data_IF_703020003667
#
_entry.id   IF_703020003667
#
_cell.length_a   1.000
_cell.length_b   1.000
_cell.length_c   1.000
_cell.angle_alpha   90.00
_cell.angle_beta   90.00
_cell.angle_gamma   90.00
#
_symmetry.space_group_name_H-M   'P 1'
#
loop_
_entity.id
_entity.type
_entity.pdbx_description
1 polymer ?
#
# COMPACT_ATOMS: atom_id res chain seq x y z
N UNK A 1 -8.10 -13.93 7.46
CA UNK A 1 -8.97 -14.75 8.11
C UNK A 1 -9.01 -15.97 7.09
N UNK A 2 -9.54 -15.86 5.65
CA UNK A 2 -10.23 -17.14 5.47
C UNK A 2 -8.58 -17.48 4.66
N UNK A 3 -7.24 -16.96 4.12
CA UNK A 3 -5.73 -17.30 3.76
C UNK A 3 -5.22 -18.24 5.51
N UNK A 4 -5.44 -17.56 6.05
CA UNK A 4 -5.06 -18.45 7.69
C UNK A 4 -5.79 -19.28 7.96
N UNK A 5 -7.18 -19.65 7.82
CA UNK A 5 -7.90 -20.92 7.36
C UNK A 5 -7.80 -21.76 7.04
N UNK A 6 -7.36 -21.44 5.67
CA UNK A 6 -6.90 -22.53 4.39
C UNK A 6 -5.54 -23.16 4.98
N UNK A 7 -4.53 -22.44 6.35
CA UNK A 7 -3.31 -23.26 6.14
C UNK A 7 -4.07 -23.75 7.65
N UNK A 8 -5.29 -23.89 7.54
CA UNK A 8 -5.53 -24.84 9.03
C UNK A 8 -4.50 -23.64 10.93
N UNK A 9 -4.60 -22.67 10.44
CA UNK A 9 -4.63 -21.64 11.62
C UNK A 9 -5.88 -21.22 12.39
N UNK A 10 -5.99 -21.44 13.32
CA UNK A 10 -7.19 -21.22 14.44
C UNK A 10 -6.74 -19.82 14.46
N UNK A 11 -8.32 -18.93 13.80
CA UNK A 11 -8.00 -17.07 13.76
C UNK A 11 -9.11 -16.53 14.83
N UNK A 12 -8.06 -15.61 15.19
CA UNK A 12 -9.30 -14.44 16.60
C UNK A 12 -9.22 -13.13 16.11
N UNK A 13 -10.64 -12.91 15.27
CA UNK A 13 -10.35 -11.13 14.78
C UNK A 13 -10.79 -10.51 16.15
N UNK A 14 -9.92 -9.06 16.29
CA UNK A 14 -10.02 -8.37 17.00
C UNK A 14 -10.58 -6.79 16.97
N UNK A 15 -11.73 -6.75 16.96
CA UNK A 15 -11.82 -5.10 16.73
C UNK A 15 -10.91 -4.09 17.86
N UNK A 16 -10.21 -3.60 18.17
CA UNK A 16 -9.25 -3.02 18.99
C UNK A 16 -10.78 -1.24 19.26
N UNK A 17 -11.32 -0.75 18.51
CA UNK A 17 -11.90 0.14 18.52
C UNK A 17 -12.87 -0.18 19.66
N UNK A 18 -13.35 -1.37 19.60
CA UNK A 18 -14.93 -1.91 20.37
C UNK A 18 -14.06 -2.65 21.42
N UNK A 19 -12.83 -2.97 21.95
CA UNK A 19 -12.18 -3.70 22.71
C UNK A 19 -11.62 -2.58 23.90
N UNK A 20 -10.79 -3.30 24.94
CA UNK A 20 -10.32 -2.46 26.18
C UNK A 20 -9.28 -1.36 26.13
N UNK A 21 -8.87 -0.53 24.45
CA UNK A 21 -8.10 0.32 24.54
C UNK A 21 -9.10 1.67 24.18
N UNK A 22 -10.61 1.12 24.63
CA UNK A 22 -11.58 1.89 25.23
C UNK A 22 -11.16 3.08 26.39
N UNK A 23 -10.91 1.56 27.35
CA UNK A 23 -10.71 1.50 28.64
C UNK A 23 -9.26 2.34 29.38
N UNK A 24 -8.75 2.87 28.19
CA UNK A 24 -7.34 3.18 28.52
C UNK A 24 -6.19 2.09 28.77
N UNK A 25 -6.22 1.20 28.38
CA UNK A 25 -5.13 0.20 28.12
C UNK A 25 -3.98 0.79 27.16
N UNK A 26 -2.78 0.08 26.95
CA UNK A 26 -2.14 0.64 25.52
C UNK A 26 -2.15 0.05 25.04
N UNK A 27 -1.43 0.01 23.70
CA UNK A 27 -1.54 -0.93 22.86
C UNK A 27 -0.52 -2.23 22.30
N UNK A 28 0.56 -1.78 23.60
CA UNK A 28 1.38 -3.31 24.03
C UNK A 28 0.91 -3.68 25.43
N UNK A 29 0.28 -3.62 26.02
CA UNK A 29 -0.30 -4.36 26.69
C UNK A 29 -1.69 -5.17 26.25
N UNK A 30 -2.27 -4.66 25.56
CA UNK A 30 -3.06 -6.10 24.91
C UNK A 30 -2.06 -6.48 23.93
N UNK A 31 -1.04 -6.40 23.60
CA UNK A 31 0.03 -7.24 23.06
C UNK A 31 0.08 -8.40 23.52
N UNK A 32 0.78 -7.84 24.93
CA UNK A 32 1.28 -8.78 26.06
C UNK A 32 0.36 -10.12 26.20
N UNK A 33 -0.89 -9.66 26.57
CA UNK A 33 -2.58 -10.10 27.15
C UNK A 33 -2.41 -10.84 25.99
N UNK A 34 -2.22 -10.74 24.80
CA UNK A 34 -2.50 -12.15 23.58
C UNK A 34 -1.48 -12.53 23.43
N UNK A 35 -0.40 -12.22 23.62
CA UNK A 35 1.07 -13.20 23.41
C UNK A 35 1.10 -14.20 24.69
N UNK A 36 0.45 -13.85 25.69
CA UNK A 36 0.45 -14.58 26.84
C UNK A 36 -0.67 -15.58 26.61
N UNK A 37 -1.61 -15.52 25.80
CA UNK A 37 -2.65 -16.09 25.04
C UNK A 37 -2.01 -17.10 24.06
N UNK A 38 -0.79 -17.38 23.99
CA UNK A 38 0.05 -18.48 22.87
C UNK A 38 -0.48 -18.21 21.95
N UNK A 39 -0.62 -17.11 21.36
CA UNK A 39 -0.63 -16.05 19.99
C UNK A 39 0.63 -16.70 18.50
N UNK A 40 0.64 -17.26 18.00
CA UNK A 40 1.87 -17.77 17.24
C UNK A 40 2.30 -16.23 16.32
N UNK A 41 0.97 -15.38 15.60
CA UNK A 41 1.22 -14.58 14.95
C UNK A 41 0.30 -13.03 14.86
N UNK A 42 0.23 -12.28 14.90
CA UNK A 42 -0.70 -10.93 14.92
C UNK A 42 -0.39 -10.54 13.25
N UNK A 43 -1.26 -10.42 12.78
CA UNK A 43 -1.91 -9.56 11.44
C UNK A 43 -2.18 -8.22 11.70
N UNK A 44 -1.22 -7.21 11.87
CA UNK A 44 -2.17 -5.72 11.99
C UNK A 44 -2.05 -5.22 11.45
N UNK A 45 -3.11 -4.00 11.45
CA UNK A 45 -3.69 -2.62 10.37
C UNK A 45 -3.41 -2.16 11.60
N UNK A 46 -3.23 -0.68 11.80
CA UNK A 46 -3.32 0.34 12.17
C UNK A 46 -3.70 1.51 12.01
N UNK A 47 -3.99 2.29 12.12
CA UNK A 47 -3.94 4.08 11.91
C UNK A 47 -2.88 4.73 12.01
N UNK A 48 -2.03 4.31 12.90
CA UNK A 48 -0.51 5.03 13.08
C UNK A 48 0.63 4.42 12.40
N UNK A 49 1.31 4.88 11.37
CA UNK A 49 2.93 4.28 11.18
C UNK A 49 3.51 4.21 11.87
N UNK A 50 4.20 3.03 11.74
CA UNK A 50 4.89 2.53 12.24
C UNK A 50 4.82 1.49 13.73
N UNK A 51 3.34 1.12 13.58
CA UNK A 51 2.85 0.20 15.01
C UNK A 51 2.89 -1.01 15.25
N UNK A 52 2.80 -1.71 13.48
CA UNK A 52 3.66 -3.26 13.47
C UNK A 52 5.06 -3.58 14.14
N UNK A 53 5.39 -2.41 13.10
CA UNK A 53 7.44 -2.58 13.51
C UNK A 53 7.08 -2.39 15.33
N UNK A 54 6.60 -1.44 16.12
CA UNK A 54 7.03 -1.33 17.41
C UNK A 54 6.12 -2.09 17.90
N UNK A 55 5.26 -2.96 17.92
CA UNK A 55 4.64 -4.27 18.40
C UNK A 55 6.29 -6.07 17.95
N UNK A 56 6.68 -6.15 16.91
CA UNK A 56 7.50 -6.35 16.53
C UNK A 56 8.55 -6.19 17.01
N UNK A 57 8.88 -4.83 17.80
CA UNK A 57 10.42 -4.89 18.14
C UNK A 57 9.72 -5.18 19.68
N UNK A 58 8.99 -4.88 20.55
CA UNK A 58 8.46 -5.22 21.30
C UNK A 58 8.64 -6.34 21.93
N UNK A 59 7.85 -7.33 21.03
CA UNK A 59 7.90 -8.79 21.41
C UNK A 59 9.16 -9.41 21.67
N UNK A 60 10.09 -8.52 20.22
CA UNK A 60 11.71 -9.17 20.92
C UNK A 60 12.37 -8.82 21.79
N UNK A 61 12.36 -7.33 22.41
CA UNK A 61 12.80 -6.95 23.11
C UNK A 61 12.03 -8.01 24.82
N UNK A 62 10.93 -8.29 24.32
CA UNK A 62 10.07 -9.19 26.32
C UNK A 62 10.45 -10.27 25.48
N UNK A 63 11.42 -11.00 25.02
CA UNK A 63 11.68 -12.66 25.14
C UNK A 63 10.38 -13.35 24.14
N UNK A 64 9.57 -12.63 23.56
CA UNK A 64 8.52 -13.28 23.40
C UNK A 64 8.84 -13.46 21.34
N UNK A 65 9.87 -13.54 21.10
CA UNK A 65 10.34 -13.26 19.40
C UNK A 65 10.26 -14.43 18.84
N UNK A 66 9.30 -15.73 19.01
CA UNK A 66 8.54 -16.56 18.53
C UNK A 66 7.32 -16.47 17.78
N UNK A 67 7.05 -15.18 18.17
CA UNK A 67 5.30 -14.51 18.08
C UNK A 67 5.83 -13.32 16.74
N UNK A 68 4.77 -13.85 15.71
CA UNK A 68 5.43 -13.24 14.33
C UNK A 68 4.42 -11.96 13.60
N UNK A 69 4.76 -11.09 13.61
CA UNK A 69 3.91 -9.98 12.88
C UNK A 69 4.23 -9.43 11.72
N UNK A 70 2.85 -9.60 10.95
CA UNK A 70 2.39 -9.27 9.62
C UNK A 70 1.77 -7.85 9.60
N UNK A 71 2.54 -7.04 9.21
CA UNK A 71 2.14 -5.62 8.39
C UNK A 71 0.90 -6.24 7.42
N UNK A 72 -0.34 -5.78 8.24
CA UNK A 72 -1.74 -5.76 6.90
C UNK A 72 -1.92 -4.13 6.58
N UNK A 73 -1.00 -2.82 6.92
CA UNK A 73 -1.04 -1.68 6.43
C UNK A 73 -1.38 -0.70 7.54
N UNK A 74 -0.35 0.15 7.98
CA UNK A 74 0.03 1.41 9.03
C UNK A 74 0.38 2.40 8.53
N UNK A 75 -1.29 3.31 8.89
CA UNK A 75 -0.53 4.70 8.43
C UNK A 75 -1.09 4.75 7.00
N UNK A 76 0.23 6.15 6.65
CA UNK A 76 0.30 6.02 5.37
C UNK A 76 1.77 5.53 5.06
N UNK A 77 2.12 4.90 5.90
CA UNK A 77 3.83 4.35 5.84
C UNK A 77 3.79 3.30 4.56
N UNK A 78 3.09 2.03 5.07
CA UNK A 78 3.46 0.67 4.37
C UNK A 78 2.00 -0.23 4.11
N UNK A 79 2.00 -0.87 3.50
CA UNK A 79 0.51 -1.94 2.90
C UNK A 79 1.69 -2.86 2.65
N UNK A 80 2.53 -3.94 3.11
CA UNK A 80 3.25 -4.75 2.44
C UNK A 80 2.67 -6.10 1.67
N UNK A 81 1.60 -6.81 2.42
CA UNK A 81 0.46 -7.46 1.83
C UNK A 81 -0.32 -6.94 0.67
N UNK A 82 -0.11 -5.80 0.67
CA UNK A 82 -0.65 -4.94 -1.04
C UNK A 82 0.04 -5.32 -2.07
N UNK A 83 1.01 -4.67 -1.76
CA UNK A 83 2.35 -4.86 -2.74
C UNK A 83 2.81 -6.08 -3.16
N UNK A 84 2.64 -6.94 -2.19
CA UNK A 84 3.10 -8.28 -2.66
C UNK A 84 2.32 -9.10 -3.86
N UNK A 85 0.64 -8.44 -3.33
CA UNK A 85 -0.17 -8.88 -4.16
C UNK A 85 -0.64 -8.47 -5.49
N UNK A 86 -0.30 -7.24 -5.16
CA UNK A 86 -0.06 -6.32 -6.80
C UNK A 86 0.95 -7.09 -7.84
N UNK A 87 2.11 -7.16 -7.06
CA UNK A 87 3.75 -7.94 -7.48
C UNK A 87 2.88 -9.17 -8.23
N UNK A 88 2.40 -9.99 -7.56
CA UNK A 88 1.53 -11.36 -7.76
C UNK A 88 0.98 -11.42 -9.29
N UNK A 89 -0.15 -10.29 -9.11
CA UNK A 89 -1.15 -10.00 -10.15
C UNK A 89 -0.14 -9.89 -11.17
N UNK A 90 0.63 -8.72 -11.43
CA UNK A 90 1.65 -8.25 -12.03
C UNK A 90 2.78 -9.82 -12.59
N UNK A 91 3.34 -10.44 -12.11
CA UNK A 91 4.02 -11.20 -12.58
C UNK A 91 2.95 -12.74 -12.87
N UNK A 92 1.78 -12.88 -12.46
CA UNK A 92 0.69 -13.29 -13.67
C UNK A 92 0.65 -13.29 -14.84
N UNK A 93 0.39 -12.71 -15.08
CA UNK A 93 0.16 -11.26 -16.79
C UNK A 93 1.49 -11.37 -17.61
N UNK A 94 2.31 -10.78 -16.67
CA UNK A 94 3.76 -9.71 -17.41
C UNK A 94 4.82 -10.91 -17.37
N UNK A 95 5.01 -11.97 -16.15
CA UNK A 95 5.87 -12.83 -16.18
C UNK A 95 7.53 -12.22 -15.19
N UNK A 96 7.80 -11.27 -16.38
CA UNK A 96 9.51 -10.45 -15.97
C UNK A 96 8.77 -9.79 -15.80
N UNK A 97 9.76 -8.84 -14.74
CA UNK A 97 9.49 -7.33 -14.36
C UNK A 97 10.82 -6.56 -14.76
N UNK A 98 11.76 -7.42 -15.68
CA UNK A 98 12.54 -6.53 -15.95
C UNK A 98 12.86 -5.36 -17.29
N UNK A 99 11.63 -5.83 -17.71
CA UNK A 99 11.72 -4.97 -19.14
C UNK A 99 9.94 -4.85 -19.04
N UNK A 100 9.41 -4.18 -18.13
CA UNK A 100 7.93 -3.34 -17.73
C UNK A 100 8.36 -1.62 -17.68
N UNK A 101 7.20 -1.12 -18.10
CA UNK A 101 6.89 0.14 -17.74
C UNK A 101 5.50 -0.18 -17.05
N UNK A 102 5.94 0.63 -15.99
CA UNK A 102 4.64 0.40 -14.54
C UNK A 102 4.36 1.86 -14.08
N UNK A 103 2.79 2.63 -14.72
CA UNK A 103 2.41 3.54 -13.93
C UNK A 103 1.63 3.91 -12.78
N UNK A 104 1.78 4.42 -12.08
CA UNK A 104 1.03 4.77 -10.63
C UNK A 104 0.31 5.63 -10.54
N UNK A 105 -0.84 5.51 -10.89
CA UNK A 105 -1.78 7.13 -10.96
C UNK A 105 -2.63 6.97 -9.41
N UNK A 106 -2.76 8.58 -9.32
CA UNK A 106 -3.62 8.95 -8.56
C UNK A 106 -2.95 9.51 -7.08
N UNK A 107 -3.62 9.60 -6.06
CA UNK A 107 -3.18 10.03 -4.38
C UNK A 107 -1.96 9.63 -4.06
N UNK A 108 -0.94 10.01 -4.97
CA UNK A 108 0.53 9.09 -4.31
C UNK A 108 0.63 9.83 -2.78
N UNK A 109 0.62 10.84 -2.42
CA UNK A 109 1.32 11.51 -1.38
C UNK A 109 0.40 10.24 0.14
N UNK A 110 -0.94 10.52 -0.55
CA UNK A 110 -2.06 9.73 1.05
C UNK A 110 -1.81 8.51 0.78
N UNK A 111 -1.07 7.72 0.28
CA UNK A 111 -1.29 6.15 -0.77
C UNK A 111 -0.28 5.19 -0.18
N UNK A 112 -0.67 4.99 1.14
CA UNK A 112 0.52 3.47 1.61
C UNK A 112 0.75 2.59 1.09
N UNK A 113 -0.25 2.44 -0.24
CA UNK A 113 -0.21 1.26 -1.47
C UNK A 113 1.20 1.73 -2.69
N UNK A 114 0.75 3.25 -2.90
CA UNK A 114 1.97 3.85 -3.92
C UNK A 114 3.61 3.20 -3.38
N UNK A 115 3.16 3.81 -2.17
CA UNK A 115 4.92 3.63 -1.35
C UNK A 115 5.47 1.59 -0.90
N UNK A 116 3.99 1.28 -0.78
CA UNK A 116 4.51 -0.13 -1.17
C UNK A 116 4.96 -1.13 -2.40
N UNK A 117 4.15 -0.42 -3.64
CA UNK A 117 4.24 -0.74 -4.71
C UNK A 117 5.50 -0.30 -5.24
N UNK A 118 6.06 0.69 -5.35
CA UNK A 118 7.49 1.44 -5.75
C UNK A 118 8.49 0.91 -5.28
N UNK A 119 8.19 0.65 -3.73
CA UNK A 119 9.32 -0.21 -3.02
C UNK A 119 9.57 -1.56 -3.76
N UNK A 120 8.31 -2.53 -3.88
CA UNK A 120 8.74 -3.68 -4.49
C UNK A 120 8.85 -3.53 -5.83
N UNK A 121 8.55 -2.73 -6.35
CA UNK A 121 8.60 -2.90 -8.18
C UNK A 121 9.99 -2.50 -8.64
N UNK A 122 10.96 -1.31 -7.77
CA UNK A 122 11.90 -0.78 -7.87
C UNK A 122 12.99 -1.94 -7.19
N UNK A 123 12.46 -2.80 -6.20
CA UNK A 123 13.51 -4.40 -5.85
C UNK A 123 13.54 -5.20 -6.75
N UNK A 124 12.68 -5.32 -7.64
CA UNK A 124 12.18 -6.26 -8.76
C UNK A 124 12.50 -5.75 -10.12
N UNK A 125 13.34 -4.66 -10.04
CA UNK A 125 14.62 -4.36 -10.91
C UNK A 125 13.28 -3.71 -12.33
N UNK A 126 12.29 -3.27 -12.16
CA UNK A 126 11.17 -2.66 -13.06
C UNK A 126 11.98 -1.26 -13.16
N UNK A 127 12.28 -1.25 -14.55
CA UNK A 127 13.50 -0.13 -15.08
C UNK A 127 12.67 1.37 -15.32
N UNK A 128 11.41 1.48 -15.54
CA UNK A 128 10.64 2.67 -15.38
C UNK A 128 9.41 2.47 -14.31
N UNK A 129 9.42 3.23 -13.43
CA UNK A 129 8.46 3.46 -12.79
C UNK A 129 7.75 4.77 -12.66
N UNK A 130 6.55 4.97 -13.05
CA UNK A 130 6.26 6.37 -13.07
C UNK A 130 5.09 6.19 -11.60
N UNK A 131 5.35 8.31 -11.14
CA UNK A 131 3.97 8.44 -10.05
C UNK A 131 3.30 9.17 -11.59
N UNK A 132 2.00 9.35 -11.68
CA UNK A 132 1.06 10.15 -12.47
C UNK A 132 -0.01 10.90 -11.40
N UNK A 133 0.01 11.86 -11.19
CA UNK A 133 -1.19 12.90 -10.84
C UNK A 133 -0.91 14.79 -10.48
N UNK A 134 -1.85 15.19 -10.50
CA UNK A 134 -1.83 16.19 -9.96
C UNK A 134 -0.64 16.66 -8.98
N UNK A 135 0.28 17.90 -8.99
CA UNK A 135 1.23 18.53 -8.18
C UNK A 135 1.22 17.92 -6.34
N UNK A 136 0.03 18.50 -6.25
CA UNK A 136 -0.54 18.51 -5.02
C UNK A 136 -0.38 17.40 -4.47
N UNK A 137 -0.64 16.04 -5.41
CA UNK A 137 -0.84 14.70 -4.98
C UNK A 137 0.39 13.81 -5.13
N UNK A 138 1.23 14.41 -5.63
CA UNK A 138 2.78 13.75 -5.70
C UNK A 138 3.93 14.09 -4.81
N UNK A 139 4.44 13.88 -3.66
CA UNK A 139 5.71 13.88 -2.69
C UNK A 139 6.24 14.46 -3.49
N UNK A 140 6.94 15.13 -2.73
CA UNK A 140 8.99 15.83 -3.18
C UNK A 140 9.86 14.26 -2.95
N UNK A 141 10.72 14.58 -3.95
CA UNK A 141 11.96 13.58 -3.70
C UNK A 141 11.70 12.19 -4.46
N UNK A 142 10.30 11.45 -5.34
CA UNK A 142 9.78 10.25 -5.57
C UNK A 142 10.74 10.01 -6.65
N UNK A 143 11.99 11.09 -7.05
CA UNK A 143 13.05 10.68 -8.11
C UNK A 143 13.90 9.77 -7.44
N UNK A 144 14.49 10.17 -6.49
CA UNK A 144 15.45 9.80 -5.26
C UNK A 144 14.70 8.40 -4.85
N UNK A 145 13.51 7.79 -5.01
CA UNK A 145 13.37 6.13 -5.31
C UNK A 145 13.17 5.42 -6.51
N UNK A 146 14.15 6.07 -7.77
CA UNK A 146 14.03 5.70 -8.69
C UNK A 146 12.59 5.42 -9.70
N UNK A 147 11.78 6.75 -9.13
CA UNK A 147 10.35 7.17 -9.74
C UNK A 147 10.25 8.11 -11.08
N UNK A 148 10.13 8.26 -12.01
CA UNK A 148 9.43 9.33 -12.94
C UNK A 148 8.12 9.97 -12.32
N UNK A 149 8.35 11.26 -12.11
CA UNK A 149 7.15 12.20 -12.29
C UNK A 149 6.44 12.69 -13.49
N UNK A 150 5.06 12.55 -13.20
CA UNK A 150 4.36 13.16 -14.87
C UNK A 150 3.32 13.60 -13.75
N UNK A 151 2.56 14.84 -14.91
CA UNK A 151 1.40 15.62 -14.21
C UNK A 151 0.53 15.58 -14.94
N UNK A 152 0.49 14.86 -15.97
CA UNK A 152 -0.59 14.84 -17.11
C UNK A 152 -0.69 13.04 -17.48
N UNK A 153 -1.84 12.64 -17.25
CA UNK A 153 -1.79 11.15 -17.53
C UNK A 153 -1.44 10.60 -18.87
N UNK A 154 -2.44 11.23 -20.01
CA UNK A 154 -2.42 10.43 -21.27
C UNK A 154 -0.13 10.49 -21.52
N UNK A 155 0.85 11.60 -20.89
CA UNK A 155 1.95 11.59 -20.81
C UNK A 155 2.54 10.35 -19.95
N UNK A 156 1.90 10.10 -18.92
CA UNK A 156 2.46 9.12 -17.85
C UNK A 156 2.12 7.57 -18.03
N UNK A 157 0.84 7.02 -18.64
CA UNK A 157 0.38 6.00 -18.95
C UNK A 157 0.96 5.61 -20.70
N UNK A 158 1.57 6.53 -21.08
CA UNK A 158 2.23 6.19 -22.32
C UNK A 158 2.89 4.99 -22.92
N UNK A 159 2.60 4.14 -23.39
CA UNK A 159 3.16 2.90 -23.83
C UNK A 159 3.45 1.72 -22.36
N UNK A 160 2.83 1.76 -21.38
CA UNK A 160 2.69 1.45 -20.00
C UNK A 160 2.07 0.15 -20.37
N UNK A 161 2.63 -1.12 -19.31
CA UNK A 161 2.66 -2.25 -19.74
C UNK A 161 1.69 -2.54 -18.59
N UNK A 162 1.47 -1.81 -17.37
CA UNK A 162 1.01 -2.14 -16.24
C UNK A 162 0.29 -0.25 -15.61
N UNK A 163 -1.08 -0.49 -15.30
CA UNK A 163 -1.37 1.09 -14.82
C UNK A 163 -2.24 0.17 -13.78
N UNK A 164 -1.44 0.97 -12.42
CA UNK A 164 -2.08 1.02 -10.96
C UNK A 164 -2.75 2.07 -10.65
N UNK A 165 -4.42 2.28 -10.59
CA UNK A 165 -5.17 3.17 -10.57
C UNK A 165 -5.54 3.18 -8.73
N UNK A 166 -5.08 4.15 -8.29
CA UNK A 166 -5.23 3.92 -7.08
C UNK A 166 -6.54 5.60 -6.75
N UNK A 167 -7.57 4.88 -5.69
CA UNK A 167 -8.20 5.93 -5.25
C UNK A 167 -8.06 6.87 -4.75
N UNK A 168 -8.98 8.30 -4.66
CA UNK A 168 -8.36 9.31 -4.02
C UNK A 168 -8.73 9.14 -2.50
N UNK A 169 -7.67 9.68 -1.35
CA UNK A 169 -7.91 9.32 0.09
C UNK A 169 -8.91 10.54 0.74
N UNK A 170 -9.90 10.82 0.20
CA UNK A 170 -10.36 12.17 1.03
C UNK A 170 -10.59 12.33 2.38
N UNK A 171 -10.50 11.09 2.94
CA UNK A 171 -10.62 10.57 4.30
C UNK A 171 -8.71 11.05 4.65
N UNK A 172 -8.03 10.99 4.47
CA UNK A 172 -6.57 11.70 4.96
C UNK A 172 -6.19 12.65 3.90
N UNK A 173 -7.22 13.94 3.36
CA UNK A 173 -6.68 14.84 2.95
C UNK A 173 -7.51 16.25 3.86
N UNK A 174 -6.20 17.15 4.24
CA UNK A 174 -6.92 18.19 4.98
C UNK A 174 -6.05 19.38 3.64
N UNK A 175 -7.40 20.10 4.00
CA UNK A 175 -7.66 21.10 3.13
C UNK A 175 -7.80 21.03 1.47
N UNK A 176 -7.88 21.77 0.83
CA UNK A 176 -8.13 21.90 -0.57
C UNK A 176 -6.81 21.34 -1.46
N UNK A 177 -6.73 20.48 -1.60
CA UNK A 177 -5.11 19.65 -2.32
C UNK A 177 -5.89 19.30 -3.88
N UNK A 178 -7.45 19.86 -4.01
CA UNK A 178 -8.36 19.18 -5.11
C UNK A 178 -9.21 19.98 -5.70
N UNK A 179 -9.28 20.46 -6.87
CA UNK A 179 -10.46 21.54 -7.16
C UNK A 179 -11.71 20.93 -7.05
N UNK A 180 -11.85 20.00 -7.65
CA UNK A 180 -13.12 19.16 -7.34
C UNK A 180 -13.15 17.55 -7.53
N UNK A 181 -13.93 16.55 -7.37
CA UNK A 181 -13.70 15.26 -8.00
C UNK A 181 -13.81 15.07 -9.31
N UNK A 182 -15.10 16.01 -10.36
CA UNK A 182 -15.07 15.85 -11.50
C UNK A 182 -13.98 16.53 -12.23
N UNK A 183 -13.44 17.50 -12.09
CA UNK A 183 -12.47 17.98 -12.92
C UNK A 183 -11.04 17.09 -12.53
N UNK A 184 -10.97 16.11 -11.05
CA UNK A 184 -9.55 15.04 -11.12
C UNK A 184 -10.24 14.16 -12.48
N UNK A 185 -11.22 13.83 -12.01
CA UNK A 185 -11.71 12.65 -13.29
C UNK A 185 -11.49 12.86 -15.16
N UNK A 186 -11.76 14.12 -14.95
CA UNK A 186 -11.69 14.67 -16.44
C UNK A 186 -10.12 14.85 -16.76
N UNK A 187 -9.05 14.90 -15.83
CA UNK A 187 -7.89 14.85 -15.90
C UNK A 187 -7.16 13.67 -15.87
N UNK A 188 -7.55 12.94 -14.43
CA UNK A 188 -6.66 11.73 -14.21
C UNK A 188 -8.22 10.34 -14.46
N UNK A 189 -9.00 10.73 -14.88
CA UNK A 189 -9.83 9.19 -14.87
C UNK A 189 -9.26 8.27 -16.06
N UNK A 190 -9.04 7.53 -15.97
CA UNK A 190 -9.02 6.06 -17.04
C UNK A 190 -9.71 6.05 -17.61
N UNK A 191 -10.30 6.50 -19.20
CA UNK A 191 -11.19 5.88 -19.80
C UNK A 191 -10.76 4.95 -20.82
N UNK A 192 -11.73 4.40 -21.75
CA UNK A 192 -11.34 3.84 -22.47
C UNK A 192 -10.43 4.30 -24.06
N UNK A 193 -10.31 5.73 -24.14
CA UNK A 193 -9.35 6.61 -25.30
C UNK A 193 -8.66 6.60 -24.14
N UNK A 194 -7.86 7.09 -22.97
CA UNK A 194 -6.69 7.00 -22.66
C UNK A 194 -6.16 5.74 -22.41
N UNK A 195 -6.52 4.48 -22.29
CA UNK A 195 -6.06 3.22 -21.83
C UNK A 195 -5.47 2.85 -23.23
N UNK A 196 -5.98 3.23 -24.49
CA UNK A 196 -5.29 2.90 -25.56
C UNK A 196 -3.75 3.78 -25.71
N UNK A 197 -3.78 4.58 -24.74
CA UNK A 197 -2.43 4.69 -24.73
C UNK A 197 -1.31 4.20 -24.56
N UNK A 198 -1.63 3.07 -23.67
CA UNK A 198 -1.00 2.28 -23.01
C UNK A 198 -0.70 1.24 -24.22
N UNK A 199 -0.06 0.22 -23.48
CA UNK A 199 0.30 -0.99 -24.91
C UNK A 199 -0.90 -1.95 -24.79
N UNK A 200 -1.39 -2.53 -26.19
CA UNK A 200 -2.24 -2.69 -26.28
C UNK A 200 -2.65 -4.01 -25.17
N UNK A 201 -1.60 -5.09 -24.83
CA UNK A 201 -1.55 -5.61 -23.71
C UNK A 201 -1.52 -5.68 -22.09
N UNK A 202 -1.83 -4.03 -22.03
CA UNK A 202 -1.55 -3.52 -20.64
C UNK A 202 -2.59 -4.20 -19.73
N UNK A 203 -2.33 -3.99 -18.33
CA UNK A 203 -3.07 -4.45 -17.49
C UNK A 203 -3.20 -3.53 -16.21
#
# INVERSE_FOLDING_TARGET
EIASKRLSADVINLNIQASSASKGESLLDTIDNLAAMSADMFVVRHAQSGAPYLIAKHLNDTRQGHVHVVNAGDGRHAHPTQGLLDMYTIRHYKKDFTNLTVAIVGDILHSRVARSDIHALTTLGVPDVRAVGPLTLLPAGLEQMGVRVFTKLDEGIRGADVIIMLRLQNERMSGALLPSAAEYFKNYGLTPEKLALAKPDAI
#
